data_IF_390633842164
#
_entry.id   IF_390633842164
#
_cell.length_a   1.000
_cell.length_b   1.000
_cell.length_c   1.000
_cell.angle_alpha   90.00
_cell.angle_beta   90.00
_cell.angle_gamma   90.00
#
_symmetry.space_group_name_H-M   'P 1'
#
loop_
_entity.id
_entity.type
_entity.pdbx_description
1 polymer ?
#
# COMPACT_ATOMS: atom_id res chain seq x y z
N UNK A 1 29.02 16.92 11.59
CA UNK A 1 29.20 15.83 12.81
C UNK A 1 28.13 14.54 12.30
N UNK A 2 28.21 13.57 12.11
CA UNK A 2 27.19 12.35 11.43
C UNK A 2 26.14 12.05 12.54
N UNK A 3 25.19 11.90 12.43
CA UNK A 3 24.41 11.34 13.40
C UNK A 3 24.98 10.29 13.99
N UNK A 4 24.62 10.33 15.54
CA UNK A 4 25.33 9.34 16.54
C UNK A 4 25.22 7.84 16.31
N UNK A 5 25.91 7.09 16.42
CA UNK A 5 25.73 5.57 15.93
C UNK A 5 24.92 4.63 17.09
N UNK A 6 24.41 5.72 18.06
CA UNK A 6 23.26 5.16 19.12
C UNK A 6 22.06 5.50 18.35
N UNK A 7 21.61 6.59 17.67
CA UNK A 7 20.44 6.88 16.81
C UNK A 7 20.09 5.48 15.77
N UNK A 8 20.97 5.10 14.69
CA UNK A 8 20.73 4.38 14.22
C UNK A 8 20.41 3.12 14.65
N UNK A 9 21.26 3.03 15.61
CA UNK A 9 21.17 1.57 16.48
C UNK A 9 19.90 1.17 16.81
N UNK A 10 19.22 2.50 17.73
CA UNK A 10 17.61 2.64 18.12
C UNK A 10 16.81 2.53 17.13
N UNK A 11 16.88 2.96 16.18
CA UNK A 11 15.88 3.26 14.76
C UNK A 11 15.72 1.76 14.17
N UNK A 12 17.23 1.04 14.00
CA UNK A 12 16.62 -0.40 13.52
C UNK A 12 16.04 -1.49 14.55
N UNK A 13 16.40 -0.67 15.80
CA UNK A 13 15.67 -2.45 16.27
C UNK A 13 14.20 -1.36 16.77
N UNK A 14 13.81 -0.15 16.91
CA UNK A 14 12.38 -0.30 16.86
C UNK A 14 11.86 -0.52 15.53
N UNK A 15 12.36 -0.32 14.46
CA UNK A 15 12.20 -1.18 13.22
C UNK A 15 11.74 -2.69 12.90
N UNK A 16 12.67 -3.14 13.88
CA UNK A 16 12.88 -4.81 13.89
C UNK A 16 11.71 -4.86 14.44
N UNK A 17 11.11 -4.41 16.13
CA UNK A 17 10.38 -4.55 16.91
C UNK A 17 8.91 -4.18 16.36
N UNK A 18 8.83 -2.76 15.54
CA UNK A 18 7.48 -2.93 14.46
C UNK A 18 7.51 -3.74 13.88
N UNK A 19 8.28 -4.50 13.01
CA UNK A 19 8.08 -5.31 12.40
C UNK A 19 7.50 -6.61 12.85
N UNK A 20 8.12 -7.18 13.84
CA UNK A 20 7.61 -8.04 14.32
C UNK A 20 6.16 -7.91 15.43
N UNK A 21 5.92 -7.18 15.60
CA UNK A 21 4.75 -6.71 16.21
C UNK A 21 3.86 -6.71 15.08
N UNK A 22 3.70 -5.96 13.77
CA UNK A 22 2.92 -6.08 12.78
C UNK A 22 2.66 -7.32 12.12
N UNK A 23 3.78 -8.15 12.21
CA UNK A 23 3.78 -9.76 11.73
C UNK A 23 3.16 -10.36 12.79
N UNK A 24 2.73 -10.49 14.00
CA UNK A 24 2.38 -10.76 15.12
C UNK A 24 0.44 -10.60 15.39
N UNK A 25 1.31 -9.03 14.99
CA UNK A 25 -0.86 -8.63 14.98
C UNK A 25 -1.40 -9.42 13.68
N UNK A 26 -0.78 -9.26 12.49
CA UNK A 26 -1.25 -10.42 11.39
C UNK A 26 -1.55 -11.40 11.61
N UNK A 27 -0.92 -12.45 11.97
CA UNK A 27 -0.98 -13.51 12.75
C UNK A 27 -2.08 -13.87 13.67
N UNK A 28 -2.43 -13.10 14.88
CA UNK A 28 -3.15 -12.91 15.85
C UNK A 28 -4.52 -12.97 15.31
N UNK A 29 -4.35 -11.92 14.69
CA UNK A 29 -5.82 -10.92 13.65
C UNK A 29 -6.76 -11.97 12.63
N UNK A 30 -5.62 -12.64 12.10
CA UNK A 30 -6.11 -13.37 10.86
C UNK A 30 -6.25 -14.35 10.52
N UNK A 31 -5.25 -15.07 11.34
CA UNK A 31 -4.97 -16.54 11.97
C UNK A 31 -4.16 -16.97 10.84
N UNK A 32 -3.92 -18.69 10.45
CA UNK A 32 -2.91 -18.61 9.40
C UNK A 32 -3.55 -18.77 7.79
N UNK A 33 -4.57 -18.54 7.63
CA UNK A 33 -5.12 -18.48 6.23
C UNK A 33 -6.13 -17.53 6.04
N UNK A 34 -6.31 -15.90 6.47
CA UNK A 34 -7.44 -15.35 6.10
C UNK A 34 -8.13 -15.35 5.03
N UNK A 35 -9.59 -15.57 4.72
CA UNK A 35 -10.00 -15.30 3.28
C UNK A 35 -9.45 -14.17 2.72
N UNK A 36 -9.62 -14.28 1.36
CA UNK A 36 -9.01 -13.16 0.70
C UNK A 36 -9.42 -11.52 0.61
N UNK A 37 -10.90 -11.94 0.93
CA UNK A 37 -11.36 -10.56 1.41
C UNK A 37 -11.01 -9.76 2.56
N UNK A 38 -11.16 -10.44 3.91
CA UNK A 38 -10.12 -10.16 4.97
C UNK A 38 -8.85 -9.32 4.67
N UNK A 39 -8.04 -10.13 3.97
CA UNK A 39 -6.65 -9.62 3.72
C UNK A 39 -6.73 -8.48 3.37
N UNK A 40 -7.61 -8.07 2.00
CA UNK A 40 -7.24 -7.25 1.23
C UNK A 40 -8.02 -6.03 2.61
N UNK A 41 -9.10 -6.39 2.57
CA UNK A 41 -9.43 -4.90 3.82
C UNK A 41 -8.45 -4.69 4.52
N UNK A 42 -7.95 -5.27 5.36
CA UNK A 42 -6.48 -5.18 6.22
C UNK A 42 -5.62 -4.56 5.30
N UNK A 43 -5.60 -5.22 4.20
CA UNK A 43 -4.22 -4.43 3.49
C UNK A 43 -4.65 -3.23 2.97
N UNK A 44 -5.82 -2.64 2.52
CA UNK A 44 -5.92 -1.09 1.96
C UNK A 44 -6.14 -0.36 3.76
N UNK A 45 -6.35 -1.13 4.97
CA UNK A 45 -6.54 0.05 6.22
C UNK A 45 -5.19 -0.02 5.87
N UNK A 46 -4.05 -0.95 5.96
CA UNK A 46 -2.67 -0.45 6.42
C UNK A 46 -2.44 0.48 5.33
N UNK A 47 -2.42 0.38 4.00
CA UNK A 47 -2.06 1.55 3.08
C UNK A 47 -2.72 3.07 3.46
N UNK A 48 -4.15 2.38 3.70
CA UNK A 48 -4.36 3.65 4.14
C UNK A 48 -3.84 4.53 5.72
N UNK A 49 -3.85 4.21 6.24
CA UNK A 49 -3.18 4.46 7.56
C UNK A 49 -1.81 4.85 6.98
N UNK A 50 -0.99 4.14 6.31
CA UNK A 50 -0.15 4.89 5.94
C UNK A 50 0.24 5.83 5.09
N UNK A 51 -0.32 6.15 4.26
CA UNK A 51 -1.10 6.98 3.13
C UNK A 51 -1.05 8.46 4.17
N UNK A 52 -2.37 8.83 5.08
CA UNK A 52 -2.76 8.97 5.85
C UNK A 52 -1.52 9.42 7.39
N UNK A 53 -0.43 8.99 7.31
CA UNK A 53 0.36 9.33 8.26
C UNK A 53 1.31 10.48 7.82
N UNK A 54 1.77 9.97 6.02
CA UNK A 54 2.59 10.77 5.29
C UNK A 54 1.89 11.54 4.84
N UNK A 55 0.48 12.28 4.90
CA UNK A 55 -0.48 13.44 5.11
C UNK A 55 -0.06 14.30 6.00
N UNK A 56 -0.18 13.38 6.91
CA UNK A 56 -0.14 14.34 8.12
C UNK A 56 1.18 14.82 8.43
N UNK A 57 2.48 14.09 8.07
CA UNK A 57 3.91 14.44 8.16
C UNK A 57 3.85 15.94 7.06
N UNK A 58 3.06 15.63 6.06
CA UNK A 58 2.85 16.82 5.02
C UNK A 58 2.56 18.16 5.70
N UNK A 59 1.24 17.89 6.48
CA UNK A 59 0.51 19.17 6.78
C UNK A 59 0.99 19.36 8.06
N UNK A 60 1.98 18.33 9.29
CA UNK A 60 3.06 19.47 9.91
C UNK A 60 4.17 19.69 9.43
N UNK A 61 4.67 19.98 8.69
CA UNK A 61 6.00 20.70 7.96
C UNK A 61 6.85 19.87 7.60
N UNK A 62 6.62 19.02 8.29
CA UNK A 62 7.84 17.78 8.20
C UNK A 62 8.03 17.07 6.90
N UNK A 63 7.37 17.26 5.74
CA UNK A 63 7.52 16.92 4.44
C UNK A 63 7.13 18.35 3.57
N UNK A 64 7.82 18.64 2.45
CA UNK A 64 7.05 19.41 1.52
C UNK A 64 6.06 19.67 0.79
N UNK A 65 5.11 20.38 1.20
CA UNK A 65 3.63 20.48 0.28
C UNK A 65 3.39 19.45 -0.95
N UNK A 66 4.62 19.83 -2.24
CA UNK A 66 4.18 19.02 -3.33
C UNK A 66 5.03 17.51 -2.76
N UNK A 67 4.85 17.16 -1.73
CA UNK A 67 5.54 15.35 -1.60
C UNK A 67 3.37 15.00 -1.29
N UNK A 68 2.61 15.34 -1.33
CA UNK A 68 1.26 15.45 -0.62
C UNK A 68 0.69 15.06 -2.22
N UNK A 69 0.99 15.61 -3.56
CA UNK A 69 0.36 14.86 -4.86
C UNK A 69 1.44 13.30 -4.79
N UNK A 70 2.61 13.23 -4.88
CA UNK A 70 3.56 12.15 -5.29
C UNK A 70 3.30 11.48 -4.08
N UNK A 71 2.82 11.47 -2.82
CA UNK A 71 2.21 10.06 -1.77
C UNK A 71 1.23 9.63 -2.62
N UNK A 72 0.06 10.61 -3.01
CA UNK A 72 -1.18 10.20 -3.30
C UNK A 72 -0.73 9.22 -5.19
N UNK A 73 -0.41 10.07 -5.76
CA UNK A 73 -0.01 9.37 -7.12
C UNK A 73 0.63 7.73 -6.67
N UNK A 74 1.80 8.00 -5.90
CA UNK A 74 2.75 6.95 -5.75
C UNK A 74 1.54 5.30 -4.81
N UNK A 75 0.59 5.95 -3.76
CA UNK A 75 0.08 5.31 -3.04
C UNK A 75 -1.12 4.75 -3.96
N UNK A 76 -1.96 4.58 -4.70
CA UNK A 76 -2.97 4.58 -5.55
C UNK A 76 -2.34 4.28 -6.72
N UNK A 77 -1.22 4.74 -7.35
CA UNK A 77 -1.24 3.79 -8.70
C UNK A 77 -0.38 2.73 -8.38
N UNK A 78 0.38 2.67 -7.26
CA UNK A 78 1.64 1.32 -7.04
C UNK A 78 0.25 0.70 -5.66
N UNK A 79 0.84 0.42 -4.89
CA UNK A 79 0.09 -0.11 -3.81
C UNK A 79 -1.33 -0.70 -3.72
N UNK A 80 -1.68 0.61 -3.93
CA UNK A 80 -3.42 0.45 -3.86
C UNK A 80 -4.20 -0.50 -5.68
N UNK A 81 -3.02 -0.29 -6.58
CA UNK A 81 -3.85 -1.16 -7.54
C UNK A 81 -3.43 -2.61 -7.32
N UNK A 82 -1.98 -2.89 -6.69
CA UNK A 82 -1.72 -4.30 -6.32
C UNK A 82 -2.45 -5.19 -5.28
N UNK A 83 -3.03 -4.34 -4.22
CA UNK A 83 -3.83 -4.31 -3.55
C UNK A 83 -5.77 -4.66 -3.69
N UNK A 84 -6.03 -4.14 -4.43
CA UNK A 84 -7.07 -4.42 -5.83
C UNK A 84 -6.94 -5.72 -6.45
N UNK A 85 -6.07 -5.94 -6.62
CA UNK A 85 -5.52 -6.79 -7.96
C UNK A 85 -5.34 -8.30 -6.60
N UNK A 86 -5.19 -8.26 -5.31
CA UNK A 86 -4.72 -9.36 -4.47
C UNK A 86 -6.33 -10.45 -4.75
N UNK A 87 -6.07 -11.62 -4.62
CA UNK A 87 -4.64 -12.55 -4.55
C UNK A 87 -3.95 -12.73 -5.72
N UNK A 88 -3.45 -12.22 -7.03
CA UNK A 88 -3.26 -12.49 -8.30
C UNK A 88 -1.60 -12.27 -7.95
N UNK A 89 -1.22 -13.25 -8.42
CA UNK A 89 0.30 -13.00 -8.47
C UNK A 89 0.68 -13.25 -9.80
N UNK A 90 1.41 -11.99 -10.24
CA UNK A 90 2.00 -11.50 -11.30
C UNK A 90 3.50 -11.79 -11.54
N UNK A 91 3.75 -11.95 -12.84
CA UNK A 91 4.99 -12.20 -13.38
C UNK A 91 6.24 -11.30 -13.05
N UNK A 92 7.16 -11.75 -12.86
CA UNK A 92 8.42 -10.23 -12.39
C UNK A 92 8.22 -9.65 -13.74
N UNK A 93 8.10 -10.14 -14.99
CA UNK A 93 8.15 -9.74 -16.31
C UNK A 93 7.08 -8.93 -16.60
N UNK A 94 5.88 -9.30 -15.81
CA UNK A 94 4.72 -8.40 -16.60
C UNK A 94 4.99 -6.83 -16.57
N UNK A 95 4.21 -6.03 -17.08
CA UNK A 95 4.09 -4.76 -17.12
C UNK A 95 3.79 -4.22 -15.99
N UNK A 96 2.65 -5.17 -14.42
CA UNK A 96 2.35 -4.53 -13.50
C UNK A 96 3.79 -4.32 -12.90
N UNK A 97 4.88 -5.37 -12.84
CA UNK A 97 5.55 -5.65 -11.92
C UNK A 97 6.85 -4.60 -12.42
N UNK A 98 6.79 -4.15 -13.42
CA UNK A 98 7.73 -2.96 -13.83
C UNK A 98 7.04 -1.65 -13.32
N UNK A 99 5.37 -1.41 -13.72
CA UNK A 99 5.23 -0.17 -13.15
C UNK A 99 5.15 -0.01 -11.47
N UNK A 100 4.99 -1.01 -10.85
CA UNK A 100 5.23 -1.15 -9.53
C UNK A 100 6.55 -0.45 -9.23
N UNK A 101 7.51 -1.11 -9.87
CA UNK A 101 9.05 -0.79 -9.33
C UNK A 101 9.32 0.59 -9.84
N UNK A 102 9.06 1.46 -11.06
CA UNK A 102 9.11 2.41 -11.32
C UNK A 102 8.52 3.29 -10.29
N UNK A 103 7.04 3.21 -9.61
CA UNK A 103 6.78 3.94 -8.78
C UNK A 103 7.04 3.83 -7.59
N UNK A 104 7.71 3.03 -7.15
CA UNK A 104 8.70 2.59 -5.97
C UNK A 104 9.84 3.21 -6.15
N UNK A 105 10.47 3.22 -7.13
CA UNK A 105 12.08 4.29 -7.22
C UNK A 105 11.59 5.74 -7.30
N UNK A 106 10.34 5.95 -8.09
CA UNK A 106 10.32 7.22 -8.00
C UNK A 106 9.90 7.81 -6.54
N UNK A 107 9.02 7.06 -5.91
CA UNK A 107 8.74 7.18 -4.55
C UNK A 107 10.56 7.40 -3.86
N UNK A 108 10.55 6.67 -3.58
CA UNK A 108 12.35 6.67 -3.45
C UNK A 108 13.33 7.61 -2.79
N UNK A 109 13.02 7.93 -4.48
CA UNK A 109 14.24 9.20 -4.88
C UNK A 109 13.72 10.60 -4.59
N UNK A 110 12.19 10.37 -4.76
CA UNK A 110 12.05 12.05 -3.67
C UNK A 110 11.23 11.81 -2.43
N UNK A 111 11.36 10.87 -1.74
CA UNK A 111 11.49 10.93 -0.09
C UNK A 111 12.54 11.79 0.19
N UNK A 112 13.83 11.82 0.21
CA UNK A 112 15.03 12.27 0.51
C UNK A 112 15.00 14.10 0.32
N UNK A 113 14.78 14.03 -0.94
CA UNK A 113 13.96 15.60 -1.54
C UNK A 113 12.89 16.28 -0.67
N UNK A 114 12.19 15.24 -0.25
CA UNK A 114 10.74 15.87 0.16
C UNK A 114 10.71 16.86 1.79
N UNK A 115 12.09 16.14 2.31
CA UNK A 115 12.22 16.67 4.05
C UNK A 115 12.78 18.02 3.99
N UNK A 116 12.07 19.03 4.37
CA UNK A 116 12.88 20.19 5.04
C UNK A 116 14.02 20.42 5.39
N UNK A 117 14.29 19.11 6.25
CA UNK A 117 15.47 19.02 7.49
C UNK A 117 16.08 17.96 7.40
N UNK A 118 16.20 17.09 6.35
CA UNK A 118 16.50 15.65 5.96
C UNK A 118 17.54 15.31 7.36
N UNK A 119 18.24 16.01 7.49
CA UNK A 119 19.84 15.13 8.44
C UNK A 119 19.13 15.10 9.81
N UNK A 120 18.59 16.34 10.31
CA UNK A 120 17.73 16.39 11.22
C UNK A 120 16.52 15.11 10.90
N UNK A 121 15.90 14.65 10.38
CA UNK A 121 14.95 13.69 10.66
C UNK A 121 14.87 11.90 9.80
N UNK A 122 16.53 11.85 9.84
CA UNK A 122 16.78 10.76 9.78
C UNK A 122 15.82 9.54 10.23
N UNK A 123 15.64 9.77 11.31
CA UNK A 123 15.06 8.26 11.53
C UNK A 123 13.84 8.41 11.09
N UNK A 124 12.75 10.02 10.78
CA UNK A 124 11.68 9.79 10.10
C UNK A 124 11.77 9.19 8.78
N UNK A 125 12.83 9.34 8.08
CA UNK A 125 12.88 9.18 6.78
C UNK A 125 12.91 7.18 6.54
N UNK A 126 14.02 7.01 7.54
CA UNK A 126 14.24 5.80 7.83
C UNK A 126 12.90 4.72 7.99
N UNK A 127 12.25 5.46 9.10
CA UNK A 127 10.70 4.86 9.34
C UNK A 127 9.70 4.97 8.04
N UNK A 128 9.96 5.80 7.27
CA UNK A 128 8.97 5.73 6.15
C UNK A 128 9.24 4.95 4.89
N UNK A 129 10.99 4.92 4.80
CA UNK A 129 11.69 3.52 4.08
C UNK A 129 11.22 2.43 4.44
N UNK A 130 11.19 2.00 5.53
CA UNK A 130 10.92 1.02 6.03
C UNK A 130 9.34 0.68 6.05
N UNK A 131 9.03 1.51 6.35
CA UNK A 131 7.29 1.22 6.47
C UNK A 131 6.71 1.21 4.60
N UNK A 132 6.76 1.69 3.56
CA UNK A 132 6.89 1.62 1.87
C UNK A 132 7.44 0.51 1.77
N UNK A 133 8.43 0.23 1.69
CA UNK A 133 9.69 -0.58 0.96
C UNK A 133 10.21 -1.73 1.62
N UNK A 134 9.53 -2.52 2.80
CA UNK A 134 9.68 -3.22 3.67
C UNK A 134 8.84 -4.02 4.05
N UNK A 135 7.56 -2.94 5.10
CA UNK A 135 6.90 -3.52 6.04
C UNK A 135 5.37 -3.88 5.28
N UNK A 136 5.03 -2.68 4.24
CA UNK A 136 3.95 -2.93 3.46
C UNK A 136 3.99 -3.83 2.03
N UNK A 137 5.47 -4.04 1.56
CA UNK A 137 5.59 -4.96 0.76
C UNK A 137 5.41 -6.59 1.58
N UNK A 138 6.11 -6.53 2.37
CA UNK A 138 6.51 -7.84 3.29
C UNK A 138 5.14 -8.22 4.09
N UNK A 139 4.01 -7.64 4.31
CA UNK A 139 2.62 -7.90 4.58
C UNK A 139 1.92 -8.20 3.24
N UNK A 140 2.09 -7.74 2.51
CA UNK A 140 1.17 -8.00 1.30
C UNK A 140 1.86 -10.20 0.81
N UNK A 141 3.12 -10.00 0.86
CA UNK A 141 3.22 -11.36 0.38
C UNK A 141 2.96 -12.29 1.49
N UNK A 142 3.26 -12.02 2.82
CA UNK A 142 2.91 -13.04 3.54
C UNK A 142 1.18 -13.12 3.55
N UNK A 143 0.64 -12.27 3.00
CA UNK A 143 -0.88 -12.38 2.75
C UNK A 143 -1.35 -13.50 1.63
N UNK A 144 -0.30 -13.39 0.75
CA UNK A 144 -0.30 -14.38 -0.26
C UNK A 144 -0.90 -15.81 0.26
N UNK A 145 -1.47 -16.34 -0.52
CA UNK A 145 -1.65 -18.21 -0.25
C UNK A 145 -0.49 -18.72 -1.41
N UNK A 146 0.88 -18.49 -1.07
CA UNK A 146 1.91 -19.36 -1.59
C UNK A 146 1.97 -21.15 -1.46
N UNK A 147 1.56 -21.30 -0.28
CA UNK A 147 1.55 -22.57 -0.23
C UNK A 147 0.03 -23.12 -1.17
N UNK A 148 -0.78 -22.63 -1.80
CA UNK A 148 -1.79 -23.60 -2.35
C UNK A 148 -1.16 -23.75 -3.90
N UNK A 149 -1.83 -24.74 -4.04
CA UNK A 149 -1.42 -25.31 -5.60
C UNK A 149 -2.24 -24.53 -6.84
N UNK A 150 -0.50 -23.90 -7.70
CA UNK A 150 -1.08 -22.77 -8.66
C UNK A 150 -3.01 -22.97 -9.35
N UNK A 151 -3.73 -24.06 -9.35
CA UNK A 151 -5.19 -24.06 -10.20
C UNK A 151 -5.70 -23.64 -8.86
N UNK A 152 -5.49 -23.67 -7.62
CA UNK A 152 -6.37 -23.24 -6.49
C UNK A 152 -6.08 -21.47 -6.62
N UNK A 153 -4.89 -21.06 -6.52
CA UNK A 153 -4.84 -19.23 -6.50
C UNK A 153 -5.15 -18.74 -8.20
N UNK A 154 -5.14 -19.79 -9.24
CA UNK A 154 -5.65 -19.35 -10.94
C UNK A 154 -7.33 -19.21 -10.31
N UNK A 155 -8.14 -20.34 -9.89
CA UNK A 155 -9.85 -20.28 -9.29
C UNK A 155 -9.36 -18.90 -8.37
N UNK A 156 -8.55 -18.75 -7.17
CA UNK A 156 -8.76 -17.41 -6.23
C UNK A 156 -8.85 -16.07 -7.33
N UNK A 157 -8.17 -16.34 -8.29
CA UNK A 157 -7.97 -15.11 -9.09
C UNK A 157 -9.33 -14.86 -10.14
N UNK A 158 -9.61 -15.97 -10.37
CA UNK A 158 -10.90 -16.08 -11.27
C UNK A 158 -12.61 -15.24 -10.93
N UNK A 159 -12.32 -13.62 -11.18
CA UNK A 159 -12.96 -13.00 -11.16
C UNK A 159 -12.42 -11.67 -10.17
N UNK A 160 -11.21 -11.84 -10.11
CA UNK A 160 -10.21 -10.07 -10.18
C UNK A 160 -10.09 -9.83 -11.19
N UNK A 161 -10.13 -8.93 -11.80
CA UNK A 161 -10.55 -7.81 -13.00
C UNK A 161 -8.93 -7.57 -13.01
N UNK A 162 -7.76 -8.24 -14.19
CA UNK A 162 -6.97 -7.63 -14.74
C UNK A 162 -6.64 -6.11 -15.37
N UNK A 163 -7.55 -5.37 -14.66
CA UNK A 163 -7.35 -3.86 -15.76
C UNK A 163 -6.92 -3.14 -14.55
N UNK A 164 -5.72 -2.11 -14.82
CA UNK A 164 -5.36 -1.43 -13.73
C UNK A 164 -6.53 -0.30 -13.47
N UNK A 165 -6.31 0.23 -12.20
CA UNK A 165 -7.38 0.77 -11.45
C UNK A 165 -7.37 2.33 -12.60
N UNK A 166 -6.06 2.90 -12.72
CA UNK A 166 -6.26 4.28 -13.97
C UNK A 166 -6.96 3.89 -14.91
N UNK A 167 -6.94 3.12 -15.68
CA UNK A 167 -7.90 2.63 -16.76
C UNK A 167 -9.44 2.43 -16.62
N UNK A 168 -9.85 1.25 -15.49
CA UNK A 168 -10.68 1.41 -14.79
C UNK A 168 -11.59 2.57 -14.49
N UNK A 169 -11.08 3.83 -13.44
CA UNK A 169 -11.15 5.03 -13.16
C UNK A 169 -11.63 6.16 -14.52
N UNK A 170 -10.51 6.02 -15.52
CA UNK A 170 -10.97 6.44 -17.03
C UNK A 170 -12.28 5.54 -17.85
N UNK A 171 -12.39 4.46 -17.48
CA UNK A 171 -13.47 3.81 -18.00
C UNK A 171 -14.87 3.86 -17.71
N UNK A 172 -14.61 4.37 -16.30
CA UNK A 172 -15.85 4.92 -15.20
C UNK A 172 -16.42 6.29 -15.54
N UNK A 173 -15.24 7.21 -15.64
CA UNK A 173 -15.39 8.29 -15.67
C UNK A 173 -15.61 8.92 -17.60
N UNK A 174 -15.55 8.13 -18.36
CA UNK A 174 -15.57 8.16 -20.06
C UNK A 174 -16.93 7.78 -20.71
N UNK A 175 -17.40 6.66 -19.75
CA UNK A 175 -18.77 5.83 -19.93
C UNK A 175 -20.02 6.75 -19.14
N UNK A 176 -20.71 7.15 -19.11
CA UNK A 176 -22.01 7.81 -18.56
C UNK A 176 -22.61 6.76 -17.96
N UNK A 177 -22.94 5.78 -18.66
CA UNK A 177 -23.81 4.41 -18.05
C UNK A 177 -23.20 3.45 -17.10
N UNK A 178 -21.78 3.63 -17.62
CA UNK A 178 -20.57 2.46 -15.56
C UNK A 178 -20.92 3.49 -14.72
N UNK A 179 -20.96 4.81 -15.45
CA UNK A 179 -20.65 5.69 -13.89
C UNK A 179 -22.11 5.95 -13.06
N UNK A 180 -23.56 5.72 -14.11
CA UNK A 180 -24.59 5.52 -13.21
C UNK A 180 -24.96 4.14 -12.63
N UNK A 181 -24.28 3.09 -13.46
CA UNK A 181 -24.53 2.25 -12.80
C UNK A 181 -24.08 2.05 -11.81
N UNK A 182 -22.03 2.78 -11.17
CA UNK A 182 -21.62 2.30 -10.22
C UNK A 182 -22.09 3.21 -8.87
N UNK A 183 -22.39 4.42 -9.54
CA UNK A 183 -23.53 5.26 -8.40
C UNK A 183 -24.34 4.33 -7.31
N UNK A 184 -25.61 3.88 -8.84
CA UNK A 184 -26.15 3.13 -8.00
C UNK A 184 -25.94 2.49 -7.06
N UNK A 185 -25.37 1.80 -7.52
CA UNK A 185 -24.36 0.41 -6.82
C UNK A 185 -23.86 0.93 -5.23
N UNK A 186 -23.01 2.33 -5.56
CA UNK A 186 -22.82 2.60 -4.10
C UNK A 186 -24.30 3.09 -3.40
N UNK A 187 -24.83 3.93 -3.80
CA UNK A 187 -25.78 4.53 -3.23
C UNK A 187 -26.48 3.42 -2.54
N UNK A 188 -27.14 1.92 -2.99
CA UNK A 188 -27.52 0.77 -2.65
C UNK A 188 -26.88 0.35 -1.00
N UNK A 189 -25.37 0.37 -1.29
CA UNK A 189 -25.05 -0.31 -0.21
C UNK A 189 -25.03 0.82 0.60
N UNK A 190 -24.82 2.09 0.59
CA UNK A 190 -24.91 2.98 2.03
C UNK A 190 -26.05 2.87 2.55
N UNK A 191 -27.65 2.76 1.01
CA UNK A 191 -28.60 2.80 2.51
C UNK A 191 -29.05 1.57 3.10
N UNK A 192 -28.07 0.35 2.49
CA UNK A 192 -27.97 -1.00 3.27
C UNK A 192 -27.34 -1.33 4.79
N UNK A 193 -26.52 -0.26 4.79
CA UNK A 193 -25.33 -0.15 6.12
C UNK A 193 -26.35 0.98 6.73
N UNK A 194 -27.34 1.59 7.38
CA UNK A 194 -27.87 2.67 7.83
C UNK A 194 -28.72 2.24 8.56
N UNK A 195 -28.77 1.17 9.91
CA UNK A 195 -29.81 0.47 10.61
C UNK A 195 -30.88 1.52 11.03
#
# INVERSE_FOLDING_TARGET
>A
GGPPLAEVISSALLLALLCGALAFLWSACMGPQPPPHLARRALLGALASATAGELLLCAVGHLHPWMAPVILLANVWGPLDAVLRFPAVHDIDSFFTVKQVVVLCAKLVSLPFGFTDLLERLGLLSGLVFLNFGALPVLYLIALPLDRSPEEQRKAARGVADVDVALRLLRCAADPRRRSACLRALRRRLTATVP
#
